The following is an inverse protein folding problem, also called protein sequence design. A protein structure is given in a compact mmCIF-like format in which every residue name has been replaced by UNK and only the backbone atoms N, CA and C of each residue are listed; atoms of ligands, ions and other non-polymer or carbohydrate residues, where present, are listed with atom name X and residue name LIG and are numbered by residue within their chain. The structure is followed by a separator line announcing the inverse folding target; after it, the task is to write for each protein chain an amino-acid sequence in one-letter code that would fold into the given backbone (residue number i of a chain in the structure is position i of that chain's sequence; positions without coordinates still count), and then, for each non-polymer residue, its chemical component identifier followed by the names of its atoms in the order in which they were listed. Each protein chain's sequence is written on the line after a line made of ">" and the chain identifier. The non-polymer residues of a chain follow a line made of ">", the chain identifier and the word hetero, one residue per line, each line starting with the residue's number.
data_IF_542007136903
#
_entry.id   IF_542007136903
#
_cell.length_a   1.000
_cell.length_b   1.000
_cell.length_c   1.000
_cell.angle_alpha   90.00
_cell.angle_beta   90.00
_cell.angle_gamma   90.00
#
_symmetry.space_group_name_H-M   'P 1'
#
loop_
_entity.id
_entity.type
_entity.pdbx_description
1 polymer ?
#
# COMPACT_ATOMS: atom_id res chain seq x y z
N UNK A 1 15.42 0.88 14.17
CA UNK A 1 14.75 1.31 12.59
C UNK A 1 15.33 2.41 12.34
N UNK A 2 15.39 3.42 13.61
CA UNK A 2 15.03 4.84 13.18
C UNK A 2 16.64 5.24 12.65
N UNK A 3 16.65 6.19 11.27
CA UNK A 3 17.56 6.60 10.95
C UNK A 3 18.09 5.69 9.76
N UNK A 4 17.33 4.56 9.49
CA UNK A 4 18.12 3.62 8.02
C UNK A 4 16.71 3.62 7.29
N UNK A 5 15.47 3.21 7.47
CA UNK A 5 15.26 3.20 6.57
C UNK A 5 12.89 4.77 6.95
N UNK A 6 13.21 5.22 6.05
CA UNK A 6 11.81 5.42 6.40
C UNK A 6 10.79 5.00 7.50
N UNK A 7 9.98 5.70 7.97
CA UNK A 7 8.92 4.68 8.64
C UNK A 7 7.49 5.80 8.64
N UNK A 8 6.57 5.29 7.79
CA UNK A 8 5.56 5.71 7.47
C UNK A 8 3.92 4.85 8.40
N UNK A 9 3.84 5.86 9.13
CA UNK A 9 2.45 5.33 10.12
C UNK A 9 1.20 5.16 10.00
N UNK A 10 0.69 4.28 9.65
CA UNK A 10 -0.86 4.23 9.41
C UNK A 10 -2.01 4.39 10.30
N UNK A 11 -2.51 5.74 10.11
CA UNK A 11 -2.89 6.85 11.39
C UNK A 11 -4.53 7.27 10.68
N UNK A 12 -4.99 6.93 10.02
CA UNK A 12 -6.08 6.87 9.20
C UNK A 12 -7.15 6.25 10.07
N UNK A 13 -8.73 7.30 10.36
CA UNK A 13 -9.51 6.43 10.75
C UNK A 13 -10.82 7.39 10.54
N UNK A 14 -12.20 7.02 10.83
CA UNK A 14 -13.39 7.42 10.58
C UNK A 14 -13.53 8.59 11.17
N UNK A 15 -12.93 8.73 12.26
CA UNK A 15 -13.08 9.99 13.52
C UNK A 15 -11.73 10.62 13.28
N UNK A 16 -11.85 12.26 12.76
CA UNK A 16 -11.21 12.93 12.88
C UNK A 16 -10.33 13.64 13.74
N UNK A 17 -10.93 13.17 15.36
CA UNK A 17 -10.20 13.42 16.43
C UNK A 17 -9.51 12.73 16.58
N UNK A 18 -9.77 11.14 16.25
CA UNK A 18 -8.82 10.00 16.71
C UNK A 18 -7.50 10.28 15.43
N UNK A 19 -8.04 10.47 14.24
CA UNK A 19 -6.58 10.62 13.34
C UNK A 19 -5.68 11.92 13.85
N UNK A 20 -6.08 12.58 14.60
CA UNK A 20 -5.38 13.85 14.99
C UNK A 20 -4.63 13.39 16.07
N UNK A 21 -4.88 12.54 17.02
CA UNK A 21 -4.70 12.05 17.98
C UNK A 21 -3.44 11.21 18.07
N UNK A 22 -3.35 10.05 16.99
CA UNK A 22 -2.67 8.91 16.44
C UNK A 22 -1.71 9.55 15.52
N UNK A 23 -1.74 10.70 14.56
CA UNK A 23 -0.93 11.46 14.07
C UNK A 23 0.07 12.01 15.12
N UNK A 24 -0.49 12.77 15.59
CA UNK A 24 0.50 13.31 16.84
C UNK A 24 1.58 12.76 17.64
N UNK A 25 0.67 11.27 18.01
CA UNK A 25 1.49 10.47 18.54
C UNK A 25 2.70 9.90 17.65
N UNK A 26 2.20 9.40 15.98
CA UNK A 26 3.50 8.87 15.18
C UNK A 26 4.29 9.95 15.38
N UNK A 27 4.14 11.31 14.96
CA UNK A 27 5.48 12.23 15.28
C UNK A 27 5.80 12.00 16.38
N UNK A 28 5.79 12.39 17.46
CA UNK A 28 6.58 11.85 18.71
C UNK A 28 7.32 11.03 18.78
N UNK A 29 6.58 9.55 18.37
CA UNK A 29 7.68 8.72 18.24
C UNK A 29 8.75 8.44 16.82
N UNK A 30 9.03 9.77 16.53
CA UNK A 30 9.54 9.91 15.06
C UNK A 30 9.69 9.05 13.88
N UNK A 31 7.85 9.01 13.66
CA UNK A 31 7.98 8.15 12.38
C UNK A 31 8.08 9.63 10.97
N UNK A 32 8.16 9.09 10.18
CA UNK A 32 8.65 10.30 8.91
C UNK A 32 7.66 10.62 8.18
N UNK A 33 6.36 9.70 8.52
CA UNK A 33 5.13 10.65 7.80
C UNK A 33 3.70 9.33 8.33
N UNK A 34 2.72 10.15 7.73
CA UNK A 34 1.67 9.36 8.35
C UNK A 34 1.06 8.80 6.84
N UNK A 35 0.66 7.52 6.99
CA UNK A 35 -0.36 7.30 5.70
C UNK A 35 -1.75 7.34 6.28
N UNK A 36 -2.57 7.80 5.36
CA UNK A 36 -4.02 8.32 6.42
C UNK A 36 -5.09 7.95 5.08
N UNK A 37 -6.05 6.78 5.71
CA UNK A 37 -7.29 6.48 4.39
C UNK A 37 -8.01 7.64 4.26
N UNK A 38 -8.90 7.62 3.60
CA UNK A 38 -10.16 8.19 3.43
C UNK A 38 -11.22 7.56 4.07
N UNK A 39 -12.03 8.28 4.81
CA UNK A 39 -12.64 8.47 6.07
C UNK A 39 -13.56 7.04 5.43
N UNK A 40 -13.47 6.18 5.58
CA UNK A 40 -14.42 4.57 5.20
C UNK A 40 -16.00 4.86 5.88
N UNK A 41 -16.74 3.65 5.38
CA UNK A 41 -18.23 4.14 6.14
C UNK A 41 -19.24 5.09 5.61
N UNK A 42 -18.85 6.27 6.04
CA UNK A 42 -19.57 8.15 6.45
C UNK A 42 -19.25 8.22 4.40
N UNK A 43 -18.46 8.06 3.79
CA UNK A 43 -18.58 8.10 2.36
C UNK A 43 -18.39 9.67 2.21
N UNK A 44 -17.63 10.78 2.52
CA UNK A 44 -17.75 11.95 2.44
C UNK A 44 -17.75 12.32 1.11
N UNK A 45 -17.90 13.43 0.64
CA UNK A 45 -18.18 14.10 -0.68
C UNK A 45 -16.67 14.73 -0.91
N UNK A 46 -16.01 14.92 -2.24
CA UNK A 46 -15.19 15.40 -2.31
C UNK A 46 -14.34 16.53 -1.66
N UNK A 47 -14.95 17.17 -1.45
CA UNK A 47 -15.01 18.46 -0.48
C UNK A 47 -14.31 18.24 0.82
N UNK A 48 -15.15 17.52 1.00
CA UNK A 48 -15.23 16.69 3.09
C UNK A 48 -13.72 16.05 2.98
N UNK A 49 -13.78 15.63 1.96
CA UNK A 49 -12.40 14.95 1.81
C UNK A 49 -11.22 15.42 1.99
N UNK A 50 -10.72 16.64 1.09
CA UNK A 50 -9.89 18.05 0.61
C UNK A 50 -9.88 18.09 2.10
N UNK A 51 -10.84 19.11 2.52
CA UNK A 51 -11.03 19.92 3.95
C UNK A 51 -10.05 18.73 4.54
N UNK A 52 -10.82 17.28 4.98
CA UNK A 52 -10.19 16.32 6.25
C UNK A 52 -8.38 16.30 6.41
N UNK A 53 -8.00 16.26 5.10
CA UNK A 53 -6.48 15.35 4.94
C UNK A 53 -5.60 17.21 4.82
N UNK A 54 -6.58 18.57 4.61
CA UNK A 54 -5.85 19.95 4.77
C UNK A 54 -6.01 19.89 6.26
N UNK A 55 -6.75 19.16 7.35
CA UNK A 55 -6.87 19.22 8.76
C UNK A 55 -6.25 18.35 9.34
N UNK A 56 -5.44 17.33 8.64
CA UNK A 56 -4.79 16.33 9.10
C UNK A 56 -3.04 16.79 9.14
N UNK A 57 -2.95 17.52 8.13
CA UNK A 57 -1.42 18.07 7.29
C UNK A 57 -1.08 19.00 8.18
N UNK A 58 -2.03 19.73 8.43
CA UNK A 58 -1.83 21.03 9.89
C UNK A 58 -1.18 20.83 10.80
N UNK A 59 -1.05 19.26 11.21
CA UNK A 59 -0.29 19.02 12.72
C UNK A 59 1.32 18.94 12.05
N UNK A 60 2.01 18.94 10.98
CA UNK A 60 3.44 19.07 10.84
C UNK A 60 3.82 18.16 10.42
N UNK A 61 3.37 16.93 10.35
CA UNK A 61 3.88 15.43 9.79
C UNK A 61 3.29 15.14 8.63
N UNK A 62 3.79 15.00 7.88
CA UNK A 62 4.02 14.42 6.57
C UNK A 62 3.01 13.50 5.76
N UNK A 63 1.97 13.85 5.25
CA UNK A 63 1.13 13.24 4.90
C UNK A 63 0.94 12.14 3.51
N UNK A 64 0.93 11.13 3.71
CA UNK A 64 0.23 10.32 2.03
C UNK A 64 -0.60 10.40 2.32
N UNK A 65 -1.47 10.32 1.40
CA UNK A 65 -3.30 9.67 1.47
C UNK A 65 -3.51 8.46 1.27
N UNK A 66 -4.24 8.08 0.97
CA UNK A 66 -4.59 6.78 0.97
C UNK A 66 -6.12 6.22 0.30
N UNK A 67 -6.06 5.91 -0.91
CA UNK A 67 -7.39 5.86 -1.38
C UNK A 67 -7.60 4.66 -2.20
N UNK A 68 -8.49 3.46 -1.28
CA UNK A 68 -8.85 2.10 -1.33
C UNK A 68 -10.52 2.14 -1.75
N UNK A 69 -11.03 2.65 -2.42
CA UNK A 69 -12.48 2.51 -2.62
C UNK A 69 -13.25 1.64 -2.60
N UNK A 70 -12.33 0.06 -2.85
CA UNK A 70 -12.85 -1.15 -2.03
C UNK A 70 -13.14 -1.50 -0.81
N UNK A 71 -12.33 -0.69 0.17
CA UNK A 71 -12.92 -0.99 1.37
C UNK A 71 -13.71 0.16 2.26
N UNK A 72 -12.92 1.26 1.53
CA UNK A 72 -14.13 2.47 2.04
C UNK A 72 -15.26 2.86 1.91
N UNK A 73 -15.55 2.74 0.75
CA UNK A 73 -16.86 2.68 -0.49
C UNK A 73 -16.86 4.12 -1.03
N UNK A 74 -15.66 4.82 -0.86
CA UNK A 74 -15.46 5.93 -1.61
C UNK A 74 -14.01 6.73 -2.14
N UNK A 75 -14.06 6.91 -3.23
CA UNK A 75 -12.76 7.33 -4.28
C UNK A 75 -12.67 8.93 -4.12
N UNK A 76 -11.10 8.85 -3.89
CA UNK A 76 -10.63 10.44 -3.82
C UNK A 76 -10.54 10.74 -5.37
N UNK A 77 -11.19 11.68 -6.19
CA UNK A 77 -11.04 11.70 -7.67
C UNK A 77 -9.27 12.26 -7.91
N UNK A 78 -8.86 12.04 -9.21
CA UNK A 78 -7.51 13.05 -9.43
C UNK A 78 -7.44 14.60 -9.18
N UNK A 79 -8.38 15.11 -9.57
CA UNK A 79 -8.31 16.18 -9.12
C UNK A 79 -8.75 16.80 -7.58
N UNK A 80 -9.35 16.55 -6.57
CA UNK A 80 -9.42 16.46 -5.24
C UNK A 80 -8.30 15.94 -4.65
N UNK A 81 -7.27 14.70 -5.39
CA UNK A 81 -5.95 14.53 -4.64
C UNK A 81 -4.93 16.11 -5.24
N UNK A 82 -5.12 16.36 -6.47
CA UNK A 82 -4.32 17.46 -6.82
C UNK A 82 -4.37 18.67 -5.82
N UNK A 83 -5.73 19.38 -5.69
CA UNK A 83 -6.33 20.04 -5.01
C UNK A 83 -5.63 20.08 -3.17
N UNK A 84 -5.72 18.81 -2.54
CA UNK A 84 -5.03 18.74 -1.27
C UNK A 84 -3.58 18.78 -1.16
N UNK A 85 -2.58 18.48 -2.45
CA UNK A 85 -1.69 18.97 -2.63
C UNK A 85 -0.95 20.25 -2.63
N UNK A 86 -2.35 21.49 -3.13
CA UNK A 86 -2.00 22.63 -3.51
C UNK A 86 -2.16 23.43 -2.24
N UNK A 87 -3.12 22.70 -1.36
CA UNK A 87 -4.07 23.35 -0.12
C UNK A 87 -2.77 23.47 0.87
N UNK A 88 -1.89 22.48 0.88
CA UNK A 88 -0.83 21.92 2.14
C UNK A 88 0.20 21.14 1.76
N UNK A 89 1.13 22.15 2.02
CA UNK A 89 2.78 21.71 1.27
C UNK A 89 3.33 20.01 2.06
N UNK A 90 2.49 20.00 3.56
CA UNK A 90 3.13 18.36 4.30
C UNK A 90 2.09 17.40 3.35
N UNK A 91 1.25 17.62 2.45
CA UNK A 91 0.78 16.75 1.44
C UNK A 91 1.69 16.10 0.42
N UNK A 92 2.47 14.73 0.48
CA UNK A 92 3.15 14.96 -0.13
C UNK A 92 3.15 13.65 -0.82
N UNK A 93 2.33 13.02 -0.65
CA UNK A 93 2.22 11.86 -2.32
C UNK A 93 0.32 10.97 -1.50
N UNK A 94 0.20 10.23 -2.46
CA UNK A 94 -1.06 9.51 -2.20
C UNK A 94 -0.29 8.05 -2.57
N UNK A 95 -0.74 7.05 -1.98
CA UNK A 95 -1.12 5.66 -1.94
C UNK A 95 -2.69 5.29 -2.85
N UNK A 96 -2.50 4.99 -3.95
CA UNK A 96 -3.85 4.43 -4.83
C UNK A 96 -3.89 2.92 -4.82
N UNK A 97 -5.02 2.63 -4.86
CA UNK A 97 -5.41 0.70 -4.29
C UNK A 97 -6.91 1.00 -5.39
N UNK A 98 -6.63 1.74 -6.45
CA UNK A 98 -8.02 1.27 -7.13
C UNK A 98 -7.52 0.03 -7.80
N UNK A 99 -6.66 -0.29 -8.77
CA UNK A 99 -6.36 -1.02 -9.59
C UNK A 99 -6.36 -0.67 -10.82
N UNK A 100 -6.95 0.75 -10.87
CA UNK A 100 -6.93 1.07 -12.45
C UNK A 100 -5.90 1.56 -13.18
N UNK A 101 -5.13 1.42 -13.83
CA UNK A 101 -3.88 1.57 -14.28
C UNK A 101 -3.97 3.05 -14.82
N UNK A 102 -4.96 3.37 -15.22
CA UNK A 102 -5.16 4.49 -15.89
C UNK A 102 -5.70 5.53 -15.28
N UNK A 103 -5.56 5.48 -14.12
CA UNK A 103 -5.89 6.64 -12.89
C UNK A 103 -4.22 7.38 -12.53
N UNK A 104 -3.24 6.62 -12.97
CA UNK A 104 -2.07 7.20 -12.66
C UNK A 104 -1.47 8.32 -13.39
N UNK A 105 -2.26 8.42 -14.61
CA UNK A 105 -1.98 9.43 -16.09
C UNK A 105 -2.84 10.52 -15.61
N UNK A 106 -3.90 9.93 -15.08
CA UNK A 106 -5.18 11.24 -14.66
C UNK A 106 -4.67 11.87 -13.40
N UNK A 107 -4.07 11.46 -12.46
CA UNK A 107 -3.47 11.79 -11.25
C UNK A 107 -2.21 12.93 -11.58
N UNK A 108 -1.53 12.33 -11.94
CA UNK A 108 -0.29 12.97 -12.92
C UNK A 108 -0.35 14.54 -13.42
N UNK A 109 -1.59 14.17 -14.60
CA UNK A 109 -2.05 15.15 -15.23
C UNK A 109 -2.77 16.35 -14.02
N UNK A 110 -3.38 15.51 -13.88
CA UNK A 110 -3.95 16.67 -12.44
C UNK A 110 -3.50 17.50 -12.02
N UNK A 111 -2.42 16.91 -11.23
CA UNK A 111 -1.27 17.57 -10.39
C UNK A 111 -0.55 18.31 -11.36
N UNK A 112 -0.03 17.97 -12.73
CA UNK A 112 0.60 19.01 -13.29
C UNK A 112 -0.57 20.26 -13.98
N UNK A 113 -1.27 20.28 -13.84
CA UNK A 113 -2.26 21.40 -14.49
C UNK A 113 -2.57 22.56 -13.42
N UNK A 114 -2.55 22.07 -12.13
CA UNK A 114 -2.41 22.63 -10.76
C UNK A 114 -1.04 23.14 -10.47
N UNK A 115 -0.21 23.20 -11.47
CA UNK A 115 1.05 23.23 -11.36
C UNK A 115 2.25 22.89 -10.08
N UNK A 116 1.71 21.82 -9.55
CA UNK A 116 2.65 20.78 -8.71
C UNK A 116 3.34 19.40 -9.55
N UNK A 117 4.77 20.20 -9.68
CA UNK A 117 5.60 19.12 -10.15
C UNK A 117 5.74 17.82 -10.04
N UNK A 118 7.13 17.20 -10.02
CA UNK A 118 7.51 15.33 -9.91
C UNK A 118 7.61 15.57 -8.50
N UNK A 119 7.57 16.28 -7.44
CA UNK A 119 8.06 15.78 -6.11
C UNK A 119 6.93 15.15 -5.17
N UNK A 120 5.67 15.26 -5.57
CA UNK A 120 4.19 14.51 -5.27
C UNK A 120 4.19 13.25 -5.48
N UNK A 121 4.77 12.04 -4.58
CA UNK A 121 4.62 10.68 -4.24
C UNK A 121 3.38 10.39 -5.02
N UNK A 122 3.77 8.95 -5.92
CA UNK A 122 2.31 8.04 -6.27
C UNK A 122 3.10 6.79 -6.23
N UNK A 123 2.25 6.04 -4.88
CA UNK A 123 2.69 5.04 -4.68
C UNK A 123 1.46 4.16 -5.01
N UNK A 124 1.84 3.02 -5.50
CA UNK A 124 0.57 2.05 -5.78
C UNK A 124 -0.02 1.54 -4.55
N UNK A 125 -1.11 1.21 -3.61
CA UNK A 125 -1.67 0.11 -2.75
C UNK A 125 -1.91 -1.30 -3.76
N UNK A 126 -2.00 -1.61 -4.99
CA UNK A 126 -2.46 -3.01 -5.17
C UNK A 126 -1.15 -3.84 -6.07
N UNK A 127 -0.85 -4.74 -5.11
CA UNK A 127 0.39 -5.82 -5.19
C UNK A 127 -0.05 -6.09 -7.26
N UNK A 128 -1.28 -6.71 -7.82
CA UNK A 128 -1.41 -7.29 -8.63
C UNK A 128 -1.11 -6.46 -10.55
N UNK A 129 -0.89 -5.05 -10.10
CA UNK A 129 -0.84 -4.02 -11.15
C UNK A 129 0.32 -2.91 -10.55
N UNK A 130 1.38 -3.10 -9.23
CA UNK A 130 1.72 -2.62 -8.75
C UNK A 130 3.38 -1.96 -9.91
N UNK A 131 3.69 -3.19 -10.90
CA UNK A 131 4.46 -3.26 -11.37
C UNK A 131 4.18 -1.97 -12.70
N UNK A 132 3.69 -2.72 -13.40
CA UNK A 132 2.69 -1.54 -14.11
C UNK A 132 2.26 -0.17 -14.09
N UNK A 133 1.75 0.33 -13.13
CA UNK A 133 1.57 1.07 -12.30
C UNK A 133 2.95 2.06 -12.02
N UNK A 134 3.73 0.81 -11.95
CA UNK A 134 5.19 2.27 -11.94
C UNK A 134 6.12 2.80 -13.07
N UNK A 135 5.97 1.71 -13.89
CA UNK A 135 5.83 1.68 -15.69
C UNK A 135 5.80 3.09 -16.05
N UNK A 136 4.32 3.45 -15.30
CA UNK A 136 2.96 4.61 -16.18
C UNK A 136 3.67 5.53 -15.27
N UNK A 137 4.12 5.66 -14.35
CA UNK A 137 5.19 6.71 -13.91
C UNK A 137 4.72 7.17 -12.36
N UNK A 138 4.55 6.00 -11.90
CA UNK A 138 4.15 5.73 -10.42
C UNK A 138 5.98 5.48 -9.59
N UNK A 139 6.12 6.00 -8.39
CA UNK A 139 7.60 6.27 -7.67
C UNK A 139 7.48 4.77 -6.82
N UNK A 140 6.26 3.63 -7.05
CA UNK A 140 7.07 2.38 -6.03
C UNK A 140 5.69 2.18 -5.46
N UNK A 141 5.50 0.88 -4.82
CA UNK A 141 4.71 0.15 -4.28
C UNK A 141 4.61 0.19 -2.64
N UNK A 142 3.48 -0.02 -2.01
CA UNK A 142 3.29 0.18 -0.77
C UNK A 142 2.48 -1.27 -0.88
N UNK A 143 2.89 -2.65 -0.63
CA UNK A 143 2.68 -4.10 -1.03
C UNK A 143 1.98 -4.78 0.43
N UNK A 144 1.05 -5.83 0.19
CA UNK A 144 1.16 -6.74 1.13
C UNK A 144 1.73 -7.79 0.71
N UNK A 145 2.03 -8.17 -0.94
CA UNK A 145 2.77 -8.97 -0.88
C UNK A 145 4.48 -8.92 -0.48
N UNK A 146 4.99 -7.59 0.05
CA UNK A 146 5.99 -7.44 0.72
C UNK A 146 6.22 -7.73 1.76
N UNK A 147 5.05 -8.40 2.53
CA UNK A 147 5.71 -8.71 3.83
C UNK A 147 6.21 -10.18 4.12
N UNK A 148 6.25 -10.86 2.79
CA UNK A 148 6.42 -12.69 2.49
C UNK A 148 7.54 -12.17 1.77
N UNK A 149 7.82 -11.42 0.73
CA UNK A 149 8.62 -11.57 -0.38
C UNK A 149 9.19 -10.36 -1.01
N UNK A 150 9.74 -9.55 -0.06
CA UNK A 150 10.16 -8.21 0.39
C UNK A 150 11.64 -8.11 -0.28
N UNK A 151 12.29 -8.62 -0.82
CA UNK A 151 13.13 -8.83 -1.87
C UNK A 151 12.81 -8.59 -3.35
N UNK A 152 12.16 -9.68 -3.43
CA UNK A 152 11.47 -9.72 -4.73
C UNK A 152 10.93 -8.45 -4.92
N UNK A 153 9.85 -7.67 -4.45
CA UNK A 153 9.11 -7.04 -4.50
C UNK A 153 10.05 -5.49 -4.80
N UNK A 154 11.24 -5.36 -4.20
CA UNK A 154 12.50 -4.35 -4.27
C UNK A 154 12.88 -4.51 -5.72
N UNK A 155 13.23 -5.56 -6.07
CA UNK A 155 14.25 -6.16 -7.63
C UNK A 155 13.00 -5.55 -8.80
N UNK A 156 11.74 -6.24 -8.45
CA UNK A 156 10.63 -5.71 -9.30
C UNK A 156 10.60 -3.94 -9.19
N UNK A 157 10.77 -3.40 -8.39
CA UNK A 157 10.02 -1.89 -8.20
C UNK A 157 11.13 -1.14 -8.94
N UNK A 158 12.43 -1.49 -8.70
CA UNK A 158 13.82 -1.19 -8.64
C UNK A 158 13.79 -1.05 -10.22
N UNK A 159 13.45 -2.25 -11.14
CA UNK A 159 13.40 -2.27 -12.56
C UNK A 159 12.27 -1.49 -13.11
N UNK A 160 10.96 -1.65 -12.37
CA UNK A 160 10.01 -0.71 -13.10
C UNK A 160 10.45 0.90 -13.10
N UNK A 161 11.32 1.07 -11.88
CA UNK A 161 11.79 2.88 -12.11
C UNK A 161 12.36 3.14 -12.52
N UNK A 162 13.57 1.82 -13.29
CA UNK A 162 15.05 1.62 -14.43
C UNK A 162 14.24 1.87 -15.95
N UNK A 163 12.37 1.74 -15.94
CA UNK A 163 11.84 1.29 -17.53
C UNK A 163 12.06 0.08 -18.15
N UNK A 164 12.65 -0.91 -17.06
CA UNK A 164 12.99 -2.01 -17.98
C UNK A 164 11.93 -3.09 -17.85
N UNK A 165 10.82 -3.19 -18.78
CA UNK A 165 9.71 -4.10 -19.04
C UNK A 165 10.14 -5.02 -19.12
N UNK A 166 10.83 -5.46 -19.36
CA UNK A 166 11.78 -7.26 -19.48
C UNK A 166 12.25 -7.42 -18.43
N UNK A 167 12.57 -6.93 -17.69
CA UNK A 167 13.17 -7.30 -16.74
C UNK A 167 11.89 -7.33 -15.17
N UNK A 168 11.33 -6.78 -15.50
CA UNK A 168 10.02 -6.77 -14.98
C UNK A 168 9.02 -7.72 -14.95
N UNK A 169 8.87 -8.00 -15.98
CA UNK A 169 8.30 -9.24 -16.64
C UNK A 169 8.81 -10.48 -15.38
N UNK A 170 10.09 -10.76 -16.46
CA UNK A 170 11.04 -11.39 -15.97
C UNK A 170 10.80 -11.90 -14.30
N UNK A 171 10.87 -11.24 -13.48
CA UNK A 171 11.07 -11.03 -11.97
C UNK A 171 9.19 -11.04 -11.58
N UNK A 172 8.47 -10.43 -12.17
CA UNK A 172 6.99 -10.81 -11.51
C UNK A 172 6.22 -11.61 -12.18
N UNK A 173 6.73 -12.19 -13.07
CA UNK A 173 5.44 -13.65 -13.70
C UNK A 173 5.89 -14.27 -12.47
N UNK A 174 6.54 -15.25 -11.97
CA UNK A 174 6.96 -16.06 -10.93
C UNK A 174 6.33 -15.78 -9.96
N UNK A 175 5.78 -14.46 -9.34
CA UNK A 175 4.92 -13.96 -8.29
C UNK A 175 3.54 -13.76 -8.34
N UNK A 176 2.88 -13.62 -9.63
CA UNK A 176 1.61 -13.25 -10.14
C UNK A 176 0.85 -14.42 -9.25
N UNK A 177 0.78 -15.59 -8.91
CA UNK A 177 -0.05 -16.39 -8.20
C UNK A 177 0.06 -15.82 -6.52
N UNK A 178 1.04 -15.38 -6.11
CA UNK A 178 1.21 -14.42 -4.88
C UNK A 178 0.19 -13.61 -4.45
N UNK A 179 0.36 -12.30 -5.58
CA UNK A 179 -0.27 -10.92 -5.80
C UNK A 179 -1.31 -11.46 -5.58
N UNK A 180 -1.84 -12.70 -6.21
CA UNK A 180 -3.84 -12.91 -6.57
C UNK A 180 -4.06 -13.82 -5.09
N UNK A 181 -3.67 -14.69 -4.68
CA UNK A 181 -3.66 -15.82 -3.49
C UNK A 181 -3.83 -15.13 -2.36
N UNK A 182 -2.52 -13.95 -2.33
CA UNK A 182 -2.43 -13.57 -0.90
C UNK A 182 -3.77 -12.65 -0.46
N UNK A 183 -4.52 -12.40 -1.48
CA UNK A 183 -6.30 -11.72 -1.19
C UNK A 183 -7.00 -12.98 -0.61
N UNK A 184 -6.79 -14.40 -1.14
CA UNK A 184 -7.99 -15.03 -1.20
C UNK A 184 -8.93 -15.35 0.13
N UNK A 185 -8.48 -14.97 1.38
CA UNK A 185 -9.34 -13.77 2.44
C UNK A 185 -9.07 -12.13 2.63
N UNK A 186 -9.73 -11.81 3.27
CA UNK A 186 -9.62 -10.19 3.95
C UNK A 186 -8.58 -10.15 4.36
N UNK A 187 -7.46 -9.70 3.63
CA UNK A 187 -6.08 -9.31 4.22
C UNK A 187 -6.29 -8.12 5.56
N UNK A 188 -5.30 -8.82 6.99
CA UNK A 188 -4.23 -9.20 6.48
C UNK A 188 -4.20 -11.10 6.76
N UNK A 189 -5.32 -11.37 6.74
CA UNK A 189 -5.47 -13.06 7.13
C UNK A 189 -4.43 -13.93 6.57
N UNK A 190 -4.45 -14.11 5.30
CA UNK A 190 -3.52 -14.96 4.69
C UNK A 190 -2.38 -14.33 4.41
N UNK A 191 -2.06 -12.95 4.59
CA UNK A 191 -0.30 -12.66 4.45
C UNK A 191 0.07 -12.90 5.85
N UNK A 192 -0.98 -12.75 7.37
CA UNK A 192 0.10 -13.55 8.38
C UNK A 192 0.02 -14.81 8.55
N UNK A 193 -1.06 -15.42 7.71
CA UNK A 193 -0.77 -16.61 7.79
C UNK A 193 0.72 -17.52 6.73
N UNK A 194 0.48 -16.75 5.60
CA UNK A 194 1.90 -16.74 5.07
C UNK A 194 3.34 -16.54 5.64
N UNK A 195 2.90 -15.03 6.06
CA UNK A 195 4.32 -15.01 7.28
C UNK A 195 4.68 -16.28 8.45
N UNK A 196 3.94 -16.78 8.99
CA UNK A 196 4.12 -17.43 9.91
C UNK A 196 4.70 -18.75 9.94
N UNK A 197 3.62 -18.89 8.60
CA UNK A 197 4.24 -20.70 7.47
C UNK A 197 5.52 -20.55 7.34
N UNK A 198 6.47 -19.28 6.61
CA UNK A 198 7.54 -19.17 6.42
C UNK A 198 8.66 -18.71 7.39
N UNK A 199 8.63 -18.89 8.64
CA UNK A 199 9.09 -18.29 9.93
C UNK A 199 9.79 -16.77 10.11
N UNK A 200 9.01 -16.02 9.38
CA UNK A 200 9.17 -14.97 9.42
C UNK A 200 8.02 -14.06 10.80
N UNK A 201 7.00 -14.87 11.43
CA UNK A 201 6.54 -14.61 12.59
C UNK A 201 6.63 -15.96 13.74
N UNK A 202 6.58 -15.52 14.76
CA UNK A 202 6.54 -16.63 15.96
C UNK A 202 5.39 -17.57 15.90
N UNK A 203 4.52 -16.91 15.27
CA UNK A 203 2.98 -17.44 15.51
C UNK A 203 1.95 -16.65 14.43
N UNK A 204 1.09 -17.35 14.60
CA UNK A 204 0.20 -17.33 13.23
C UNK A 204 -1.29 -16.53 14.03
N UNK A 205 -0.93 -15.97 15.05
CA UNK A 205 -2.48 -15.18 16.00
C UNK A 205 -2.61 -13.95 14.75
N UNK A 206 -3.83 -13.82 14.91
CA UNK A 206 -4.89 -12.49 14.72
C UNK A 206 -5.47 -11.87 15.45
N UNK A 207 -5.59 -10.34 15.20
CA UNK A 207 -6.58 -9.56 16.62
C UNK A 207 -7.61 -9.67 15.95
N UNK A 208 -8.85 -10.16 17.09
CA UNK A 208 -10.17 -9.95 16.64
C UNK A 208 -10.44 -8.10 15.90
N UNK A 209 -11.38 -8.23 15.40
CA UNK A 209 -12.63 -9.08 15.21
C UNK A 209 -11.79 -9.82 13.66
N UNK A 210 -10.77 -10.34 13.15
CA UNK A 210 -10.17 -10.68 12.10
C UNK A 210 -9.93 -11.90 13.04
N UNK A 211 -9.52 -13.42 12.18
CA UNK A 211 -9.96 -14.76 12.56
C UNK A 211 -9.07 -15.68 11.76
N UNK A 212 -8.08 -16.74 12.21
CA UNK A 212 -7.76 -17.72 11.80
C UNK A 212 -7.62 -17.75 10.07
N UNK A 213 -6.81 -18.25 9.10
CA UNK A 213 -7.25 -18.00 7.76
C UNK A 213 -8.19 -19.68 7.81
N UNK A 214 -9.27 -19.96 7.14
CA UNK A 214 -9.60 -20.69 6.84
C UNK A 214 -8.90 -21.87 6.07
N UNK A 215 -8.87 -23.34 6.99
CA UNK A 215 -8.58 -24.39 6.46
C UNK A 215 -8.67 -24.90 5.23
N UNK A 216 -9.31 -24.39 4.39
CA UNK A 216 -9.71 -24.79 2.77
C UNK A 216 -8.86 -23.90 2.23
N UNK A 217 -8.05 -22.88 2.34
CA UNK A 217 -7.45 -22.38 1.46
C UNK A 217 -5.63 -22.34 1.89
N UNK A 218 -5.29 -23.23 2.84
CA UNK A 218 -4.17 -23.98 3.02
C UNK A 218 -3.37 -24.22 2.18
N UNK A 219 -4.22 -25.38 1.44
CA UNK A 219 -3.35 -26.29 0.00
C UNK A 219 -3.44 -25.36 -0.83
N UNK A 220 -4.11 -24.28 -1.19
CA UNK A 220 -3.89 -23.11 -2.57
C UNK A 220 -2.18 -22.24 -2.04
N UNK A 221 -2.66 -22.05 -0.49
CA UNK A 221 -1.57 -20.94 -0.06
C UNK A 221 -0.46 -21.78 0.40
N UNK A 222 0.11 -23.32 0.25
CA UNK A 222 1.61 -23.89 0.59
C UNK A 222 1.44 -24.14 -0.94
N UNK A 223 1.12 -24.45 -2.07
CA UNK A 223 1.07 -24.76 -3.41
C UNK A 223 1.17 -22.87 -4.13
N UNK A 224 1.27 -22.05 -3.65
CA UNK A 224 1.37 -20.72 -4.14
C UNK A 224 2.87 -20.29 -3.40
N UNK A 225 3.37 -20.22 -2.33
CA UNK A 225 4.37 -20.55 -1.71
C UNK A 225 5.62 -21.06 -2.18
N UNK A 226 5.57 -22.63 -2.60
CA UNK A 226 6.49 -22.84 -3.09
C UNK A 226 6.63 -23.02 -4.35
N UNK A 227 5.73 -22.54 -5.31
CA UNK A 227 5.74 -22.12 -6.96
C UNK A 227 6.17 -20.81 -6.92
N UNK A 228 6.28 -19.89 -5.86
CA UNK A 228 6.94 -18.58 -6.00
C UNK A 228 8.25 -18.91 -5.52
N UNK A 229 8.81 -20.32 -5.03
CA UNK A 229 9.79 -20.15 -4.35
C UNK A 229 10.52 -19.23 -3.09
N UNK A 230 9.33 -19.36 -2.53
CA UNK A 230 9.29 -18.83 -0.92
C UNK A 230 9.70 -19.91 -0.12
N UNK A 231 8.46 -21.00 -0.30
CA UNK A 231 8.88 -22.06 0.51
C UNK A 231 10.07 -22.85 -0.23
N UNK A 232 10.84 -23.13 0.60
CA UNK A 232 11.70 -24.23 0.16
C UNK A 232 11.09 -25.97 0.28
N UNK A 233 11.53 -26.64 -1.02
CA UNK A 233 11.06 -27.57 -0.56
C UNK A 233 12.05 -28.74 0.32
N UNK A 234 11.33 -29.36 1.53
CA UNK A 234 12.17 -29.79 2.36
C UNK A 234 12.64 -30.99 1.52
N UNK A 235 14.13 -31.19 1.06
CA UNK A 235 14.44 -32.32 0.57
C UNK A 235 14.37 -33.50 1.16
N UNK A 236 13.28 -34.44 0.67
CA UNK A 236 13.44 -35.74 1.88
C UNK A 236 14.73 -36.14 1.56
N UNK A 237 15.87 -36.51 2.24
CA UNK A 237 16.68 -36.82 2.44
C UNK A 237 16.74 -38.58 2.80
N UNK A 238 16.06 -39.46 1.58
CA UNK A 238 16.04 -41.06 1.85
C UNK A 238 17.22 -41.43 2.76
#
# INVERSE_FOLDING_TARGET
>A
MKGKIPILAGTGTIDPKHVKEQTMQAMDLGCDAALIVTPYYVKPPQRGLVKHFVEMADIGLPVILYNVPGRTGVNLLPESTALCACEHENIIGLKDATGDLENVGKIRGALEAAGYGKDFLLYSGDDATSAEFVLRGGDGCISVSANVAAKNLHEIMMAALEGNEEKVKQLNDPLTKLHENIFVESNPIPAKWAAHRLGLMDHGGIRSPMVEMDEKYVPLMEETLRTTGLLKVESITD
#
